data_IF_541629085003
#
_entry.id   IF_541629085003
#
_cell.length_a   1.000
_cell.length_b   1.000
_cell.length_c   1.000
_cell.angle_alpha   90.00
_cell.angle_beta   90.00
_cell.angle_gamma   90.00
#
_symmetry.space_group_name_H-M   'P 1'
#
loop_
_entity.id
_entity.type
_entity.pdbx_description
1 polymer ?
#
# COMPACT_ATOMS: atom_id res chain seq x y z
N UNK A 1 37.53 -10.50 -44.68
CA UNK A 1 36.64 -9.70 -44.07
C UNK A 1 35.55 -9.72 -43.46
N UNK A 2 35.94 -10.02 -42.12
CA UNK A 2 35.62 -10.46 -40.84
C UNK A 2 34.48 -10.20 -40.04
N UNK A 3 33.52 -10.88 -39.79
CA UNK A 3 32.57 -9.96 -38.70
C UNK A 3 32.38 -9.35 -37.89
N UNK A 4 33.84 -9.01 -36.60
CA UNK A 4 33.87 -8.32 -35.81
C UNK A 4 34.67 -6.55 -36.38
N UNK A 5 34.91 -6.62 -37.59
CA UNK A 5 35.09 -5.61 -37.90
C UNK A 5 33.83 -4.90 -38.41
N UNK A 6 32.72 -5.36 -38.39
CA UNK A 6 31.45 -4.46 -38.56
C UNK A 6 30.18 -4.01 -37.11
N UNK A 7 31.10 -5.19 -36.15
CA UNK A 7 30.71 -5.39 -34.49
C UNK A 7 30.78 -3.92 -34.09
N UNK A 8 32.59 -3.38 -34.48
CA UNK A 8 33.09 -2.40 -33.95
C UNK A 8 32.53 -1.14 -34.46
N UNK A 9 32.40 -0.98 -35.54
CA UNK A 9 31.93 -0.03 -36.89
C UNK A 9 30.59 0.74 -35.89
N UNK A 10 29.69 -0.84 -35.70
CA UNK A 10 28.08 -0.13 -35.09
C UNK A 10 28.28 0.41 -33.40
N UNK A 11 29.22 -0.23 -32.43
CA UNK A 11 29.30 0.07 -31.53
C UNK A 11 30.08 1.58 -31.04
N UNK A 12 30.52 2.01 -32.65
CA UNK A 12 31.19 3.45 -32.37
C UNK A 12 30.20 4.38 -32.99
N UNK A 13 28.91 4.18 -34.04
CA UNK A 13 27.94 4.53 -34.16
C UNK A 13 27.04 5.32 -33.13
N UNK A 14 26.58 4.09 -32.35
CA UNK A 14 26.10 3.68 -31.07
C UNK A 14 26.32 4.47 -30.19
N UNK A 15 27.77 5.13 -30.24
CA UNK A 15 28.17 5.73 -28.86
C UNK A 15 28.10 7.75 -29.06
N UNK A 16 28.23 7.89 -30.25
CA UNK A 16 27.81 9.24 -30.87
C UNK A 16 26.54 9.85 -30.60
N UNK A 17 25.66 8.68 -30.95
CA UNK A 17 24.13 8.71 -30.83
C UNK A 17 23.73 9.09 -29.03
N UNK A 18 24.27 8.84 -27.93
CA UNK A 18 23.98 9.08 -26.83
C UNK A 18 24.68 10.24 -25.75
N UNK A 19 24.57 10.97 -26.64
CA UNK A 19 24.89 12.63 -25.95
C UNK A 19 23.68 13.20 -25.53
N UNK A 20 22.88 12.76 -24.77
CA UNK A 20 22.03 13.72 -23.97
C UNK A 20 22.49 14.65 -23.22
N UNK A 21 22.61 16.18 -24.32
CA UNK A 21 22.89 16.97 -23.31
C UNK A 21 21.75 18.08 -22.70
N UNK A 22 21.25 17.30 -21.05
CA UNK A 22 20.84 17.68 -20.12
C UNK A 22 21.69 19.06 -19.36
N UNK A 23 21.31 20.03 -19.84
CA UNK A 23 21.93 21.46 -19.25
C UNK A 23 21.02 21.03 -17.66
N UNK A 24 22.03 21.68 -16.56
CA UNK A 24 21.34 22.53 -15.67
C UNK A 24 20.52 23.57 -15.50
N UNK A 25 19.39 23.98 -16.36
CA UNK A 25 19.19 24.60 -15.67
C UNK A 25 19.99 25.94 -14.60
N UNK A 26 20.45 26.75 -14.58
CA UNK A 26 20.87 27.48 -13.34
C UNK A 26 19.79 28.01 -12.54
N UNK A 27 19.78 28.26 -11.27
CA UNK A 27 19.71 29.29 -10.30
C UNK A 27 19.10 30.85 -10.71
N UNK A 28 18.04 30.79 -10.77
CA UNK A 28 17.31 32.05 -10.54
C UNK A 28 17.14 32.72 -8.92
N UNK A 29 18.26 33.30 -8.76
CA UNK A 29 17.78 34.48 -7.29
C UNK A 29 17.20 34.59 -7.19
N UNK A 30 16.12 35.17 -6.37
CA UNK A 30 15.21 35.79 -6.09
C UNK A 30 15.02 36.02 -4.64
N UNK A 31 15.88 37.13 -4.39
CA UNK A 31 16.25 37.64 -2.69
C UNK A 31 14.35 38.15 -2.42
N UNK A 32 13.85 37.45 -1.92
CA UNK A 32 12.65 38.27 -1.02
C UNK A 32 12.83 38.55 0.22
N UNK A 33 12.96 39.51 0.48
CA UNK A 33 13.62 39.79 2.22
C UNK A 33 11.93 40.50 2.71
N UNK A 34 11.09 39.16 2.91
CA UNK A 34 9.53 39.64 3.76
C UNK A 34 9.65 38.85 4.77
N UNK A 35 8.83 39.28 6.24
CA UNK A 35 9.29 38.28 7.39
C UNK A 35 8.45 36.99 7.91
N UNK A 36 8.70 36.42 8.81
CA UNK A 36 8.03 35.51 9.65
C UNK A 36 6.87 34.71 8.90
N UNK A 37 6.70 34.15 8.32
CA UNK A 37 5.20 33.43 8.05
C UNK A 37 5.68 32.23 7.31
N UNK A 38 4.69 31.01 7.87
CA UNK A 38 4.23 29.95 7.58
C UNK A 38 5.42 29.06 6.57
N UNK A 39 5.61 28.00 7.80
CA UNK A 39 6.39 26.65 7.24
C UNK A 39 5.01 25.89 6.76
N UNK A 40 5.49 26.17 5.23
CA UNK A 40 5.23 25.49 4.19
C UNK A 40 5.36 23.88 4.31
N UNK A 41 5.08 23.12 5.05
CA UNK A 41 5.28 22.03 5.14
C UNK A 41 4.28 21.38 4.45
N UNK A 42 4.09 20.92 3.05
CA UNK A 42 3.69 19.78 2.61
C UNK A 42 3.21 18.63 3.16
N UNK A 43 2.50 19.32 4.33
CA UNK A 43 1.61 17.92 5.21
C UNK A 43 0.93 17.24 4.17
N UNK A 44 1.09 15.64 4.27
CA UNK A 44 0.72 14.82 3.00
C UNK A 44 -0.88 14.80 3.44
N UNK A 45 -1.49 14.25 2.84
CA UNK A 45 -3.25 13.95 3.03
C UNK A 45 -3.14 13.65 4.37
N UNK A 46 -4.00 14.04 5.30
CA UNK A 46 -4.96 13.81 6.17
C UNK A 46 -5.03 12.36 6.20
N UNK A 47 -4.60 11.74 7.77
CA UNK A 47 -4.99 9.64 7.65
C UNK A 47 -5.90 9.36 6.54
N UNK A 48 -6.99 9.97 7.54
CA UNK A 48 -8.48 9.84 7.59
C UNK A 48 -8.90 9.82 5.71
N UNK A 49 -8.37 11.11 5.43
CA UNK A 49 -9.05 11.74 4.22
C UNK A 49 -8.06 10.39 2.80
N UNK A 50 -6.81 9.86 3.14
CA UNK A 50 -5.83 9.40 2.34
C UNK A 50 -6.87 7.78 2.70
N UNK A 51 -7.11 7.22 3.98
CA UNK A 51 -7.68 5.79 3.75
C UNK A 51 -9.32 5.59 3.10
N UNK A 52 -9.64 6.76 3.52
CA UNK A 52 -11.24 7.59 2.43
C UNK A 52 -11.05 6.88 0.85
N UNK A 53 -10.37 8.22 0.33
CA UNK A 53 -9.87 7.73 -0.84
C UNK A 53 -9.35 6.51 -0.95
N UNK A 54 -8.69 5.36 -0.71
CA UNK A 54 -8.33 4.02 -1.16
C UNK A 54 -9.63 3.50 -0.89
N UNK A 55 -10.70 3.66 -0.22
CA UNK A 55 -11.75 2.91 0.08
C UNK A 55 -12.81 2.88 -0.90
N UNK A 56 -12.58 4.03 -1.81
CA UNK A 56 -13.42 4.88 -2.80
C UNK A 56 -12.91 4.23 -4.35
N UNK A 57 -11.44 3.76 -4.32
CA UNK A 57 -10.42 3.65 -5.08
C UNK A 57 -10.77 2.32 -5.50
N UNK A 58 -10.83 1.37 -4.55
CA UNK A 58 -11.38 0.23 -4.50
C UNK A 58 -12.83 -0.25 -5.00
N UNK A 59 -14.02 0.35 -4.52
CA UNK A 59 -15.13 0.16 -4.58
C UNK A 59 -15.14 0.48 -6.22
N UNK A 60 -14.54 1.19 -6.82
CA UNK A 60 -14.83 1.84 -8.05
C UNK A 60 -14.14 0.31 -8.92
N UNK A 61 -13.30 -0.36 -8.17
CA UNK A 61 -12.33 -1.33 -8.67
C UNK A 61 -11.18 -0.44 -9.69
N UNK A 62 -10.42 0.63 -9.39
CA UNK A 62 -8.99 1.03 -9.57
C UNK A 62 -8.68 0.60 -8.45
N UNK A 63 -8.78 0.03 -7.62
CA UNK A 63 -7.88 -0.73 -6.56
C UNK A 63 -8.65 -2.14 -6.34
N UNK A 64 -7.30 -3.09 -6.41
CA UNK A 64 -8.12 -4.57 -5.82
C UNK A 64 -7.76 -4.55 -4.19
N UNK A 65 -8.95 -5.28 -3.29
CA UNK A 65 -9.15 -5.63 -2.35
C UNK A 65 -7.83 -6.92 -1.74
N UNK A 66 -7.18 -7.29 -2.64
CA UNK A 66 -6.24 -8.30 -2.16
C UNK A 66 -5.25 -7.97 -1.43
N UNK A 67 -4.84 -8.30 -0.28
CA UNK A 67 -3.15 -8.01 0.28
C UNK A 67 -2.83 -9.31 -0.40
N UNK A 68 -1.65 -9.30 -0.45
CA UNK A 68 -0.19 -9.86 -0.33
C UNK A 68 1.12 -9.76 0.34
N UNK A 69 1.05 -11.10 1.07
CA UNK A 69 2.18 -11.14 2.53
C UNK A 69 3.39 -11.63 1.99
N UNK A 70 4.61 -11.28 1.62
CA UNK A 70 5.92 -11.75 1.15
C UNK A 70 6.79 -12.39 2.17
N UNK A 71 6.07 -13.48 3.36
CA UNK A 71 7.07 -13.76 4.06
C UNK A 71 6.77 -15.11 4.67
N UNK A 72 7.97 -15.57 4.68
CA UNK A 72 8.40 -17.35 4.46
C UNK A 72 7.67 -17.91 5.68
N UNK A 73 8.07 -17.04 6.87
CA UNK A 73 7.50 -17.50 8.14
C UNK A 73 6.30 -17.62 8.37
N UNK A 74 5.52 -16.40 8.22
CA UNK A 74 4.43 -16.14 8.40
C UNK A 74 3.57 -17.31 6.97
N UNK A 75 4.17 -17.94 5.76
CA UNK A 75 3.71 -18.95 4.94
C UNK A 75 3.66 -20.01 5.98
N UNK A 76 4.89 -20.50 6.09
CA UNK A 76 5.33 -21.89 6.83
C UNK A 76 4.25 -21.95 7.99
N UNK A 77 4.08 -20.94 8.51
CA UNK A 77 2.83 -20.83 9.59
C UNK A 77 1.39 -21.40 9.26
N UNK A 78 1.02 -20.62 8.64
CA UNK A 78 -0.48 -20.55 8.12
C UNK A 78 -0.41 -22.57 7.18
N UNK A 79 0.47 -22.51 6.50
CA UNK A 79 0.60 -23.99 6.19
C UNK A 79 0.82 -24.96 6.94
N UNK A 80 1.07 -24.57 7.96
CA UNK A 80 1.15 -25.45 9.45
C UNK A 80 0.13 -25.83 10.16
N UNK A 81 -0.95 -24.67 10.12
CA UNK A 81 -1.58 -25.05 11.16
C UNK A 81 -3.04 -25.26 9.98
N UNK A 82 -3.11 -25.17 8.25
CA UNK A 82 -4.12 -26.04 7.76
C UNK A 82 -3.37 -27.81 7.91
N UNK A 83 -2.22 -27.58 7.33
CA UNK A 83 -2.26 -29.19 7.27
C UNK A 83 -1.83 -29.74 8.99
N UNK A 84 -2.33 -29.52 9.71
CA UNK A 84 -2.37 -29.74 11.50
C UNK A 84 -4.27 -30.08 11.54
N UNK A 85 -4.99 -29.52 10.57
CA UNK A 85 -6.15 -29.46 10.82
C UNK A 85 -6.71 -28.27 12.07
N UNK A 86 -6.27 -27.84 12.54
CA UNK A 86 -6.03 -26.03 13.21
C UNK A 86 -6.62 -24.89 12.79
N UNK A 87 -7.32 -25.09 11.79
CA UNK A 87 -7.94 -23.93 11.04
C UNK A 87 -8.94 -23.46 11.54
N UNK A 88 -9.94 -24.10 11.91
CA UNK A 88 -10.97 -23.88 12.36
C UNK A 88 -11.17 -23.20 14.15
N UNK A 89 -9.97 -23.98 15.07
CA UNK A 89 -9.58 -23.45 16.15
C UNK A 89 -9.51 -22.48 16.20
N UNK A 90 -7.94 -22.04 15.22
CA UNK A 90 -7.51 -20.80 14.93
C UNK A 90 -8.21 -19.24 14.94
N UNK A 91 -9.03 -19.77 13.53
CA UNK A 91 -10.38 -18.94 13.50
C UNK A 91 -11.32 -18.34 14.40
N UNK A 92 -11.56 -19.51 15.04
CA UNK A 92 -12.61 -19.35 16.18
C UNK A 92 -11.91 -18.14 17.50
N UNK A 93 -10.87 -18.04 17.73
CA UNK A 93 -10.30 -17.75 18.47
C UNK A 93 -9.82 -16.46 18.44
N UNK A 94 -9.78 -16.30 17.02
CA UNK A 94 -9.26 -14.84 16.64
C UNK A 94 -10.17 -13.99 16.42
N UNK A 95 -11.29 -14.73 15.70
CA UNK A 95 -12.91 -13.91 15.58
C UNK A 95 -12.76 -13.74 17.20
N UNK A 96 -13.29 -14.20 18.34
CA UNK A 96 -13.71 -14.16 19.48
C UNK A 96 -13.19 -12.70 20.35
N UNK A 97 -11.57 -12.75 19.57
CA UNK A 97 -10.83 -11.69 20.27
C UNK A 97 -10.80 -10.35 19.82
N UNK A 98 -12.06 -10.29 18.48
CA UNK A 98 -12.29 -8.99 18.21
C UNK A 98 -13.63 -8.64 18.14
N UNK A 99 -14.77 -9.65 19.06
CA UNK A 99 -15.99 -9.90 19.26
C UNK A 99 -17.02 -10.04 18.10
N UNK A 100 -16.37 -10.50 17.16
CA UNK A 100 -16.33 -11.37 15.65
C UNK A 100 -17.08 -12.76 15.54
N UNK A 101 -18.05 -12.72 14.58
CA UNK A 101 -18.63 -14.43 14.48
C UNK A 101 -17.71 -15.02 13.98
N UNK A 102 -17.61 -16.45 14.09
CA UNK A 102 -16.66 -17.16 13.95
C UNK A 102 -16.94 -17.71 12.36
N UNK A 103 -16.47 -17.70 11.51
CA UNK A 103 -16.44 -18.30 10.15
C UNK A 103 -16.97 -19.96 9.99
N UNK A 104 -18.07 -20.30 9.19
CA UNK A 104 -18.10 -21.58 9.41
C UNK A 104 -17.27 -22.46 8.35
N UNK A 105 -16.86 -22.23 7.57
CA UNK A 105 -16.02 -22.38 6.54
C UNK A 105 -14.49 -21.79 6.64
N UNK A 106 -13.33 -21.91 7.65
CA UNK A 106 -12.47 -21.13 7.70
C UNK A 106 -11.36 -20.95 6.80
N UNK A 107 -10.95 -20.02 5.72
CA UNK A 107 -9.59 -20.66 5.21
C UNK A 107 -8.32 -20.24 5.62
N UNK A 108 -7.02 -20.12 5.47
CA UNK A 108 -6.02 -19.95 5.07
C UNK A 108 -6.15 -17.93 5.58
N UNK A 109 -7.04 -17.57 4.67
CA UNK A 109 -6.79 -16.09 4.20
C UNK A 109 -7.24 -15.36 6.00
N UNK A 110 -8.28 -16.09 6.02
CA UNK A 110 -8.97 -15.52 7.49
C UNK A 110 -8.56 -15.72 8.51
N UNK A 111 -7.67 -16.14 8.92
CA UNK A 111 -6.72 -16.41 9.94
C UNK A 111 -5.45 -15.39 9.55
N UNK A 112 -5.25 -14.57 8.40
CA UNK A 112 -4.54 -13.71 7.97
C UNK A 112 -5.23 -12.61 8.15
N UNK A 113 -6.04 -12.77 7.88
CA UNK A 113 -7.64 -11.00 8.06
C UNK A 113 -7.61 -11.02 9.49
N UNK A 114 -7.60 -11.89 10.26
CA UNK A 114 -8.27 -11.87 11.59
C UNK A 114 -7.19 -11.45 12.48
N UNK A 115 -5.73 -12.38 12.30
CA UNK A 115 -4.35 -12.10 12.83
C UNK A 115 -4.34 -10.52 12.65
N UNK A 116 -4.23 -9.96 11.55
CA UNK A 116 -4.03 -8.40 11.26
C UNK A 116 -4.91 -7.68 12.11
N UNK A 117 -6.13 -7.99 12.15
CA UNK A 117 -7.01 -6.85 12.76
C UNK A 117 -7.09 -7.42 14.57
N UNK A 118 -6.71 -8.10 14.65
CA UNK A 118 -6.11 -8.18 16.00
C UNK A 118 -5.27 -7.32 16.04
N UNK A 119 -3.62 -7.66 15.54
CA UNK A 119 -2.68 -6.53 16.02
C UNK A 119 -2.56 -5.39 15.58
N UNK A 120 -3.70 -4.95 14.81
CA UNK A 120 -4.31 -3.38 14.81
C UNK A 120 -5.02 -2.84 15.59
N UNK A 121 -6.14 -3.82 16.01
CA UNK A 121 -6.57 -3.32 17.36
C UNK A 121 -6.02 -3.03 18.78
N UNK A 122 -4.83 -3.88 18.84
CA UNK A 122 -4.10 -4.05 20.12
C UNK A 122 -3.15 -3.09 19.83
N UNK A 123 -2.17 -2.74 19.06
CA UNK A 123 -0.89 -2.02 18.51
C UNK A 123 -1.18 -0.78 17.84
N UNK A 124 -2.80 -0.56 17.23
CA UNK A 124 -2.83 0.67 16.50
C UNK A 124 -4.42 1.68 16.89
N UNK A 125 -4.83 0.98 17.74
CA UNK A 125 -5.94 2.19 18.03
C UNK A 125 -6.18 3.41 17.46
N UNK A 126 -5.61 4.50 17.38
CA UNK A 126 -5.80 5.22 17.06
C UNK A 126 -6.14 5.70 15.56
N UNK A 127 -5.45 4.87 14.78
CA UNK A 127 -5.36 4.38 13.52
C UNK A 127 -6.53 4.03 12.86
N UNK A 128 -7.37 2.85 14.12
CA UNK A 128 -8.30 1.83 13.91
C UNK A 128 -9.40 3.51 13.89
N UNK A 129 -9.42 4.42 14.44
CA UNK A 129 -10.31 5.07 14.76
C UNK A 129 -10.54 5.87 13.33
N UNK A 130 -9.36 6.43 13.02
CA UNK A 130 -9.21 7.10 11.90
C UNK A 130 -10.19 6.45 10.37
N UNK A 131 -9.75 5.06 10.69
CA UNK A 131 -10.31 4.09 9.45
C UNK A 131 -11.80 3.86 9.64
N UNK A 132 -12.10 3.75 10.73
CA UNK A 132 -13.68 3.88 11.33
C UNK A 132 -14.09 5.10 10.43
N UNK A 133 -13.65 6.71 11.39
CA UNK A 133 -14.20 7.40 10.29
C UNK A 133 -14.38 7.84 9.03
N UNK A 134 -12.82 7.31 8.16
CA UNK A 134 -12.74 7.41 6.56
C UNK A 134 -14.21 6.58 6.00
N UNK A 135 -13.85 5.51 6.72
CA UNK A 135 -15.54 4.42 6.29
C UNK A 135 -16.89 4.99 6.33
N UNK A 136 -16.91 5.93 7.76
CA UNK A 136 -18.26 6.40 7.81
C UNK A 136 -18.42 7.31 6.36
N UNK A 137 -17.53 8.66 6.37
CA UNK A 137 -17.34 9.64 4.56
C UNK A 137 -17.38 9.02 3.93
N UNK A 138 -17.05 7.35 3.94
CA UNK A 138 -16.65 7.39 1.93
C UNK A 138 -18.65 6.61 2.19
N UNK A 139 -19.12 6.04 2.98
CA UNK A 139 -20.35 5.34 2.73
C UNK A 139 -21.52 6.59 2.75
N UNK A 140 -21.29 7.70 3.20
CA UNK A 140 -21.77 9.13 2.84
C UNK A 140 -22.11 9.77 1.42
N UNK A 141 -20.89 9.60 1.71
CA UNK A 141 -20.57 10.43 0.03
C UNK A 141 -20.74 9.54 -1.09
N UNK A 142 -21.18 8.18 -1.55
CA UNK A 142 -22.05 7.27 -2.36
C UNK A 142 -23.23 7.50 -1.85
N UNK A 143 -23.57 7.54 -0.82
CA UNK A 143 -25.15 7.89 -0.69
C UNK A 143 -25.45 9.14 -1.65
N UNK A 144 -24.81 9.83 -1.55
CA UNK A 144 -25.33 11.05 -2.13
C UNK A 144 -24.74 11.17 -3.82
N UNK A 145 -24.36 10.47 -4.10
CA UNK A 145 -23.93 10.07 -5.65
C UNK A 145 -25.52 9.63 -6.24
N UNK A 146 -26.48 9.18 -5.27
CA UNK A 146 -27.36 8.40 -5.90
C UNK A 146 -28.82 8.94 -6.06
#
# INVERSE_FOLDING_TARGET
MTDDDEIEAILEEAKENKRHTSQPENEEENQDDSPEGSQNEIQGPDRTTAIKDALLAIERGDRRTNVTIRDEQIRAFLDGIESSGDLETAVTRLANRLDDDPEENPTRSDIGRLAIRVGLHECLPEMLEDARTAHKEALLEQADEF
#
